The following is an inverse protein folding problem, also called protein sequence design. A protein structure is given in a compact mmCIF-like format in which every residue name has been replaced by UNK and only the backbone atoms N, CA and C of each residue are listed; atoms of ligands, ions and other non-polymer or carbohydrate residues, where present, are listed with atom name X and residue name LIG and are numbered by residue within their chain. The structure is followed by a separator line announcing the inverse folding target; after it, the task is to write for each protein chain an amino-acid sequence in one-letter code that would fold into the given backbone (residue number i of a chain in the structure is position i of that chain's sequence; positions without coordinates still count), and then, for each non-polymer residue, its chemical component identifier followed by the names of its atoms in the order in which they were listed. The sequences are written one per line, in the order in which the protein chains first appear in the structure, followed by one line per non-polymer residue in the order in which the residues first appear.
data_IF_691135607914
#
_entry.id   IF_691135607914
#
_cell.length_a   1.000
_cell.length_b   1.000
_cell.length_c   1.000
_cell.angle_alpha   90.00
_cell.angle_beta   90.00
_cell.angle_gamma   90.00
#
_symmetry.space_group_name_H-M   'P 1'
#
loop_
_entity.id
_entity.type
_entity.pdbx_description
1 polymer ?
#
# COMPACT_ATOMS: atom_id res chain seq x y z
N UNK A 1 10.91 20.57 -9.60
CA UNK A 1 10.39 20.90 -8.92
C UNK A 1 9.04 19.92 -8.60
N UNK A 2 9.00 18.77 -7.32
CA UNK A 2 7.57 18.33 -7.81
C UNK A 2 7.13 19.08 -6.68
N UNK A 3 5.82 18.96 -6.34
CA UNK A 3 5.05 19.27 -5.53
C UNK A 3 5.45 19.44 -4.24
N UNK A 4 5.69 19.75 -3.63
CA UNK A 4 6.24 19.43 -2.29
C UNK A 4 5.65 19.29 -0.87
N UNK A 5 4.34 20.14 -0.74
CA UNK A 5 2.97 20.16 0.02
C UNK A 5 2.43 19.00 -0.46
N UNK A 6 2.76 18.46 -1.52
CA UNK A 6 1.33 17.46 -2.11
C UNK A 6 0.77 16.29 -1.25
N UNK A 7 -0.48 16.07 -0.13
CA UNK A 7 -0.51 15.48 0.28
C UNK A 7 -1.69 14.04 -0.07
N UNK A 8 -2.14 14.28 -0.79
CA UNK A 8 -3.00 13.40 -1.79
C UNK A 8 -3.33 13.38 -3.08
N UNK A 9 -3.04 12.47 -3.13
CA UNK A 9 -2.90 11.72 -4.42
C UNK A 9 -3.30 10.78 -5.57
N UNK A 10 -4.29 10.70 -7.06
CA UNK A 10 -4.86 9.68 -6.89
C UNK A 10 -4.96 9.34 -8.16
N UNK A 11 -4.36 8.01 -8.56
CA UNK A 11 -3.17 7.51 -9.99
C UNK A 11 -4.36 6.54 -9.96
N UNK A 12 -5.86 6.56 -9.78
CA UNK A 12 -6.68 5.16 -10.54
C UNK A 12 -6.84 4.96 -11.44
N UNK A 13 -6.26 3.57 -11.97
CA UNK A 13 -6.90 3.83 -13.17
C UNK A 13 -5.56 4.09 -14.64
N UNK A 14 -4.46 4.45 -13.82
CA UNK A 14 -3.50 4.86 -14.66
C UNK A 14 -2.88 3.57 -15.10
N UNK A 15 -2.98 3.25 -16.45
CA UNK A 15 -2.49 2.07 -16.64
C UNK A 15 -1.29 1.64 -17.18
N UNK A 16 -1.62 3.03 -18.25
CA UNK A 16 -0.26 3.12 -18.87
C UNK A 16 1.34 3.70 -18.54
N UNK A 17 1.50 3.85 -16.90
CA UNK A 17 2.43 4.24 -16.36
C UNK A 17 3.26 3.08 -16.04
N UNK A 18 4.29 2.77 -16.76
CA UNK A 18 5.39 2.07 -16.21
C UNK A 18 5.78 1.41 -14.19
N UNK A 19 5.55 0.72 -14.19
CA UNK A 19 6.01 0.37 -12.85
C UNK A 19 7.01 1.21 -12.47
N UNK A 20 8.43 1.26 -12.52
CA UNK A 20 9.55 1.89 -12.49
C UNK A 20 8.91 2.92 -12.06
N UNK A 21 7.96 4.55 -12.98
CA UNK A 21 7.75 5.45 -13.03
C UNK A 21 7.50 6.14 -11.56
N UNK A 22 6.96 4.85 -10.87
CA UNK A 22 6.02 5.22 -9.59
C UNK A 22 7.39 5.59 -8.86
N UNK A 23 8.11 5.45 -8.70
CA UNK A 23 9.77 5.53 -7.89
C UNK A 23 9.65 6.97 -7.32
N UNK A 24 9.18 7.92 -8.68
CA UNK A 24 9.58 9.32 -8.48
C UNK A 24 8.88 9.45 -7.51
N UNK A 25 7.49 8.83 -6.90
CA UNK A 25 6.47 9.56 -5.83
C UNK A 25 7.25 9.48 -4.35
N UNK A 26 8.20 8.75 -4.32
CA UNK A 26 9.15 8.64 -3.31
C UNK A 26 9.76 10.33 -2.96
N UNK A 27 9.58 11.04 -4.04
CA UNK A 27 9.47 12.05 -3.70
C UNK A 27 8.80 13.16 -3.08
N UNK A 28 7.30 12.67 -2.50
CA UNK A 28 6.73 13.27 -1.93
C UNK A 28 6.41 12.88 -0.69
N UNK A 29 7.28 13.69 0.02
CA UNK A 29 7.57 13.33 1.63
C UNK A 29 6.27 13.15 2.48
N UNK A 30 5.58 14.27 1.96
CA UNK A 30 4.53 15.00 3.18
C UNK A 30 3.10 14.33 2.28
N UNK A 31 3.05 12.96 1.56
CA UNK A 31 1.84 12.24 0.95
C UNK A 31 1.61 11.35 2.29
N UNK A 32 0.43 11.87 2.25
CA UNK A 32 -0.75 11.27 3.55
C UNK A 32 -1.70 10.14 2.96
N UNK A 33 -2.15 10.74 1.34
CA UNK A 33 -2.86 10.20 0.50
C UNK A 33 -2.46 9.64 0.17
N UNK A 34 -2.83 8.41 -0.56
CA UNK A 34 -1.99 7.92 -2.36
C UNK A 34 -3.28 6.28 -2.31
N UNK A 35 -3.96 6.80 -3.90
CA UNK A 35 -4.63 5.93 -4.62
C UNK A 35 -4.59 5.70 -5.44
N UNK A 36 -3.81 3.97 -5.97
CA UNK A 36 -3.76 3.57 -7.02
C UNK A 36 -4.43 2.32 -7.37
N UNK A 37 -5.78 2.07 -7.23
CA UNK A 37 -7.12 1.30 -7.74
C UNK A 37 -7.04 1.49 -9.21
N UNK A 38 -6.62 -0.35 -9.40
CA UNK A 38 -6.68 -0.79 -10.71
C UNK A 38 -5.41 0.24 -11.45
N UNK A 39 -4.00 -0.12 -11.06
CA UNK A 39 -2.75 0.34 -11.54
C UNK A 39 -1.78 -0.57 -11.52
N UNK A 40 -1.00 -0.67 -12.59
CA UNK A 40 -0.03 -1.27 -13.05
C UNK A 40 1.50 -1.17 -11.78
N UNK A 41 1.04 -0.62 -10.49
CA UNK A 41 2.08 -0.79 -9.94
C UNK A 41 2.89 -2.14 -9.38
N UNK A 42 3.93 -2.69 -9.03
CA UNK A 42 4.61 -3.47 -8.56
C UNK A 42 5.07 -3.24 -6.99
N UNK A 43 5.76 -4.83 -6.40
CA UNK A 43 6.39 -4.79 -5.40
C UNK A 43 7.18 -4.03 -4.96
N UNK A 44 8.29 -3.67 -5.73
CA UNK A 44 9.26 -3.00 -5.50
C UNK A 44 9.48 -1.74 -5.37
N UNK A 45 8.44 -1.16 -6.38
CA UNK A 45 7.95 0.58 -6.44
C UNK A 45 7.30 1.27 -5.45
N UNK A 46 6.23 -0.04 -4.89
CA UNK A 46 5.89 0.31 -3.64
C UNK A 46 6.65 0.12 -2.16
N UNK A 47 7.90 -0.89 -2.30
CA UNK A 47 8.69 -0.57 -1.16
C UNK A 47 9.68 0.93 -1.16
N UNK A 48 9.86 1.25 -2.76
CA UNK A 48 10.34 2.80 -2.46
C UNK A 48 9.41 3.72 -2.22
N UNK A 49 8.34 3.81 -2.66
CA UNK A 49 7.59 4.68 -2.02
C UNK A 49 7.45 4.40 -0.39
N UNK A 50 6.93 3.53 0.06
CA UNK A 50 7.03 3.34 1.59
C UNK A 50 7.94 3.68 2.36
N UNK A 51 9.15 3.86 1.69
CA UNK A 51 10.43 3.78 2.40
C UNK A 51 10.47 5.53 2.78
N UNK A 52 9.80 6.29 1.86
CA UNK A 52 10.36 7.90 1.94
C UNK A 52 8.84 8.21 2.14
N UNK A 53 7.32 8.04 2.25
CA UNK A 53 6.54 8.54 1.74
C UNK A 53 6.04 8.12 3.35
N UNK A 54 6.48 8.74 4.86
CA UNK A 54 5.96 7.75 5.99
C UNK A 54 5.16 8.75 6.78
N UNK A 55 4.47 9.96 6.29
CA UNK A 55 3.26 10.48 6.92
C UNK A 55 2.32 9.33 5.71
N UNK A 56 2.32 8.73 5.44
CA UNK A 56 1.24 7.99 4.55
C UNK A 56 0.26 7.34 5.63
N UNK A 57 -1.30 7.81 5.44
CA UNK A 57 -2.45 7.61 6.30
C UNK A 57 -3.69 6.53 5.71
N UNK A 58 -3.58 6.94 3.83
CA UNK A 58 -4.51 6.30 3.67
C UNK A 58 -3.89 5.35 2.19
N UNK A 59 -3.94 4.04 1.83
CA UNK A 59 -3.69 3.99 1.01
C UNK A 59 -4.24 2.70 0.11
N UNK A 60 -4.89 3.04 -0.85
CA UNK A 60 -5.80 2.10 -1.87
C UNK A 60 -5.02 1.20 -2.82
N UNK A 61 -4.81 -0.03 -2.93
CA UNK A 61 -3.76 -0.99 -3.67
C UNK A 61 -4.90 -1.59 -3.87
N UNK A 62 -6.46 -1.51 -4.35
CA UNK A 62 -7.35 -2.55 -4.66
C UNK A 62 -7.13 -2.79 -6.46
N UNK A 63 -7.07 -3.99 -6.47
CA UNK A 63 -6.74 -4.67 -7.92
C UNK A 63 -5.72 -3.94 -8.84
N UNK A 64 -4.39 -4.05 -7.65
CA UNK A 64 -2.95 -3.87 -8.12
C UNK A 64 -2.59 -5.26 -8.62
N UNK A 65 -2.66 -5.67 -9.64
CA UNK A 65 -2.29 -7.17 -10.19
C UNK A 65 -0.08 -7.53 -10.15
N UNK A 66 0.07 -6.61 -10.34
CA UNK A 66 1.28 -7.14 -10.17
C UNK A 66 1.94 -6.14 -8.84
N UNK A 67 1.24 -6.49 -7.55
CA UNK A 67 1.51 -6.70 -6.29
C UNK A 67 1.93 -8.38 -5.92
N UNK A 68 3.34 -8.69 -6.58
CA UNK A 68 3.53 -9.94 -6.15
C UNK A 68 3.82 -10.82 -5.22
N UNK A 69 4.44 -9.83 -3.94
CA UNK A 69 4.63 -9.80 -2.91
C UNK A 69 3.79 -9.23 -1.74
N UNK A 70 2.75 -9.38 -1.62
CA UNK A 70 1.86 -8.29 -0.78
C UNK A 70 2.49 -8.30 0.64
N UNK A 71 2.85 -9.11 1.00
CA UNK A 71 2.92 -9.99 2.83
C UNK A 71 4.47 -8.84 2.94
N UNK A 72 4.88 -9.26 2.10
CA UNK A 72 6.35 -8.11 2.04
C UNK A 72 5.97 -6.64 2.46
N UNK A 73 4.91 -6.01 1.04
CA UNK A 73 4.21 -4.84 1.35
C UNK A 73 4.09 -4.52 2.38
N UNK A 74 3.40 -5.53 2.88
CA UNK A 74 2.61 -4.92 4.41
C UNK A 74 3.71 -4.77 5.40
N UNK A 75 4.56 -5.88 5.34
CA UNK A 75 5.99 -5.40 6.37
C UNK A 75 6.45 -4.50 6.41
N UNK A 76 6.83 -3.86 5.30
CA UNK A 76 7.09 -2.29 5.15
C UNK A 76 6.22 -1.44 5.02
N UNK A 77 5.54 -1.75 4.73
CA UNK A 77 3.83 -0.32 5.03
C UNK A 77 4.37 -0.40 7.27
N UNK A 78 3.85 -1.32 7.56
CA UNK A 78 3.65 -1.43 9.26
C UNK A 78 4.99 -1.31 10.09
N UNK A 79 6.14 -0.92 9.07
CA UNK A 79 7.44 -0.66 9.68
C UNK A 79 7.80 1.11 9.96
N UNK A 80 7.05 1.49 8.16
CA UNK A 80 7.65 2.92 7.50
C UNK A 80 6.38 3.67 8.16
N UNK A 81 4.95 3.46 8.15
CA UNK A 81 4.05 4.34 8.09
C UNK A 81 3.02 4.12 9.29
N UNK A 82 3.74 4.02 10.29
CA UNK A 82 3.38 3.98 11.56
C UNK A 82 1.75 4.52 11.86
N UNK A 83 1.65 5.82 10.71
CA UNK A 83 0.84 6.93 11.07
C UNK A 83 -0.90 5.89 9.80
N UNK A 84 -0.34 4.81 9.47
CA UNK A 84 -1.70 4.13 8.49
C UNK A 84 -3.04 4.15 9.31
N UNK A 85 -3.72 4.63 8.59
CA UNK A 85 -5.56 4.78 9.36
C UNK A 85 -6.23 4.05 8.00
N UNK A 86 -6.42 3.67 6.85
CA UNK A 86 -6.67 3.35 6.12
C UNK A 86 -5.86 2.36 5.66
N UNK A 87 -6.03 1.02 4.57
CA UNK A 87 -5.65 0.23 3.56
C UNK A 87 -6.54 -0.18 2.76
N UNK A 88 -6.71 -0.33 1.95
CA UNK A 88 -7.39 -1.02 0.90
C UNK A 88 -6.54 -1.88 -0.04
N UNK A 89 -6.37 -3.25 -0.02
CA UNK A 89 -5.92 -4.20 -0.34
C UNK A 89 -7.02 -5.20 -1.22
N UNK A 90 -8.25 -4.91 -1.60
CA UNK A 90 -8.98 -5.43 -3.02
C UNK A 90 -8.89 -6.41 -3.53
N UNK A 91 -8.91 -7.92 -3.51
CA UNK A 91 -8.57 -8.42 -4.49
C UNK A 91 -6.84 -8.76 -5.16
N UNK A 92 -6.41 -8.55 -3.76
CA UNK A 92 -5.11 -8.85 -3.80
C UNK A 92 -4.35 -10.56 -3.47
N UNK A 93 -3.58 -11.25 -4.61
CA UNK A 93 -3.68 -12.49 -4.22
C UNK A 93 -2.21 -12.78 -3.78
N UNK A 94 -2.36 -13.71 -2.94
CA UNK A 94 -1.42 -14.23 -2.15
C UNK A 94 -0.96 -13.41 -0.65
N UNK A 95 -2.12 -12.73 -0.81
CA UNK A 95 -2.17 -12.36 0.81
C UNK A 95 -2.26 -13.48 2.15
N UNK A 96 -1.74 -13.40 3.19
CA UNK A 96 -1.42 -14.23 3.99
C UNK A 96 -1.86 -13.56 5.34
N UNK A 97 -2.08 -14.43 6.73
CA UNK A 97 -2.32 -14.28 8.15
C UNK A 97 -0.95 -13.24 8.54
N UNK A 98 -0.19 -14.02 7.79
CA UNK A 98 1.25 -13.56 8.19
C UNK A 98 1.78 -11.87 8.24
N UNK A 99 0.88 -11.07 6.92
CA UNK A 99 1.36 -10.02 6.60
C UNK A 99 0.21 -9.19 7.66
N UNK A 100 -0.95 -9.79 7.68
CA UNK A 100 -1.60 -9.10 8.55
C UNK A 100 -1.45 -8.94 10.20
N UNK A 101 -0.66 -10.24 10.77
CA UNK A 101 0.27 -10.20 12.05
C UNK A 101 0.46 -8.71 11.72
N UNK A 102 1.50 -8.25 11.17
CA UNK A 102 2.90 -6.94 10.67
C UNK A 102 1.62 -5.92 10.92
N UNK A 103 0.47 -5.91 10.45
CA UNK A 103 0.08 -4.26 10.53
C UNK A 103 -0.89 -4.41 12.11
N UNK A 104 -1.18 -5.46 12.60
CA UNK A 104 -2.11 -5.65 13.88
C UNK A 104 -0.65 -5.05 14.93
N UNK A 105 0.36 -5.79 14.37
CA UNK A 105 1.43 -5.13 15.47
C UNK A 105 2.03 -3.54 15.56
N UNK A 106 2.63 -3.08 14.53
CA UNK A 106 3.03 -1.70 14.40
C UNK A 106 1.80 -0.89 13.84
N UNK A 107 1.04 -1.25 13.12
CA UNK A 107 0.16 -0.51 12.63
C UNK A 107 -1.24 -0.01 13.60
N UNK A 108 -0.77 0.92 15.05
CA UNK A 108 -2.07 0.66 16.02
C UNK A 108 -3.19 2.00 15.99
N UNK A 109 -2.99 2.43 14.84
CA UNK A 109 -3.81 3.63 14.38
C UNK A 109 -4.71 3.13 13.19
N UNK A 110 -4.22 1.88 12.90
CA UNK A 110 -5.61 1.44 11.98
C UNK A 110 -6.95 1.35 12.15
N UNK A 111 -7.92 1.83 11.41
CA UNK A 111 -9.47 2.62 11.65
C UNK A 111 -10.20 1.60 10.08
N UNK A 112 -9.73 1.46 9.35
CA UNK A 112 -10.55 1.12 7.73
C UNK A 112 -9.33 0.16 7.41
N UNK A 113 -9.98 -1.28 6.89
CA UNK A 113 -8.94 -2.53 6.69
C UNK A 113 -9.91 -3.30 5.55
N UNK A 114 -9.63 -3.07 4.25
CA UNK A 114 -10.35 -3.84 3.16
C UNK A 114 -9.52 -4.74 2.58
N UNK A 115 -10.07 -6.00 2.64
CA UNK A 115 -9.22 -7.37 2.06
C UNK A 115 -10.45 -8.11 1.28
N UNK A 116 -11.15 -7.87 1.35
CA UNK A 116 -12.27 -8.23 0.25
C UNK A 116 -11.94 -8.95 -0.77
N UNK A 117 -12.29 -10.13 -1.15
CA UNK A 117 -11.57 -11.39 -2.25
C UNK A 117 -10.32 -11.05 -2.12
N UNK A 118 -9.58 -10.99 -1.38
CA UNK A 118 -8.48 -11.75 -0.51
C UNK A 118 -8.63 -13.26 -0.10
N UNK A 119 -8.46 -14.20 -1.52
CA UNK A 119 -8.85 -15.48 -0.66
C UNK A 119 -7.42 -16.58 0.24
N UNK A 120 -6.62 -16.27 -0.08
CA UNK A 120 -4.97 -16.74 0.76
C UNK A 120 -5.63 -16.17 2.23
N UNK A 121 -6.36 -15.39 2.51
CA UNK A 121 -6.12 -14.88 4.12
C UNK A 121 -7.24 -15.81 4.74
N UNK A 122 -6.60 -16.70 4.94
CA UNK A 122 -7.74 -17.79 6.32
C UNK A 122 -7.52 -17.68 7.46
N UNK A 123 -8.50 -17.30 8.33
CA UNK A 123 -8.72 -17.42 10.11
C UNK A 123 -7.53 -18.67 10.10
N UNK A 124 -6.70 -18.22 11.15
CA UNK A 124 -6.41 -19.16 12.10
C UNK A 124 -7.27 -19.92 12.67
N UNK A 125 -7.52 -20.78 12.51
CA UNK A 125 -8.56 -22.41 12.92
C UNK A 125 -7.56 -22.44 14.22
N UNK A 126 -7.94 -21.93 15.47
CA UNK A 126 -6.92 -22.27 16.98
C UNK A 126 -7.05 -23.62 17.39
#
# INVERSE_FOLDING_TARGET
MFCPNLRDLDLSSCDRIPPREFRQLSSLRKLQRLVLYRTQINTESLLWITSKCRDLRNLNLGDCCEVKNPNTVLYFLASNCQQLRSLDMWRTTQLTHIGLKYLTTWCKNIEDLDLGWCRSVRAESG
#
